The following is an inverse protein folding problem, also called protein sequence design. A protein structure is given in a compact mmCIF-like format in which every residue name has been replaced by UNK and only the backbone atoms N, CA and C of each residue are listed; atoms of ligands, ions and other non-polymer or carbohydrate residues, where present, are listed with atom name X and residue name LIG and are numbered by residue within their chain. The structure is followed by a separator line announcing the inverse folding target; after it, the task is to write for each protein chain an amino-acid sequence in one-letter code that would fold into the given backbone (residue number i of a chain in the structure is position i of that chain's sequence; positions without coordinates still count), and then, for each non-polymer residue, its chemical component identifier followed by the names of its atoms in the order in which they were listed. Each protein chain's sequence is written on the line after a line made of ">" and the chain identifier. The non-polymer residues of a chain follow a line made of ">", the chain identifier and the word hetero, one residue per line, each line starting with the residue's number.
data_IF_487544545457
#
_entry.id   IF_487544545457
#
_cell.length_a   1.000
_cell.length_b   1.000
_cell.length_c   1.000
_cell.angle_alpha   90.00
_cell.angle_beta   90.00
_cell.angle_gamma   90.00
#
_symmetry.space_group_name_H-M   'P 1'
#
loop_
_entity.id
_entity.type
_entity.pdbx_description
1 polymer ?
#
# COMPACT_ATOMS: atom_id res chain seq x y z
N UNK A 1 -4.35 22.68 5.80
CA UNK A 1 -4.54 21.45 5.00
C UNK A 1 -4.77 20.49 6.07
N UNK A 2 -5.35 19.62 5.98
CA UNK A 2 -6.47 19.10 6.34
C UNK A 2 -5.61 18.01 7.56
N UNK A 3 -5.48 17.97 8.44
CA UNK A 3 -4.45 16.28 9.67
C UNK A 3 -5.03 15.63 9.48
N UNK A 4 -4.51 14.34 9.64
CA UNK A 4 -4.93 12.98 9.69
C UNK A 4 -5.06 12.34 11.16
N UNK A 5 -6.55 12.00 12.20
CA UNK A 5 -6.10 11.52 13.15
C UNK A 5 -6.11 10.06 13.05
N UNK A 6 -5.00 9.54 13.75
CA UNK A 6 -4.44 8.05 13.69
C UNK A 6 -4.74 7.34 15.18
N UNK A 7 -4.82 6.32 14.71
CA UNK A 7 -5.19 5.55 15.69
C UNK A 7 -4.34 5.42 16.68
N UNK A 8 -3.74 5.82 18.01
CA UNK A 8 -2.79 5.31 18.72
C UNK A 8 -2.51 4.07 18.96
N UNK A 9 -0.92 3.54 19.04
CA UNK A 9 -0.47 2.62 19.35
C UNK A 9 -1.10 1.53 20.09
N UNK A 10 -1.61 2.30 21.62
CA UNK A 10 -1.87 1.92 22.55
C UNK A 10 -3.47 1.18 22.56
N UNK A 11 -4.50 1.37 21.29
CA UNK A 11 -5.27 0.86 20.78
C UNK A 11 -5.11 0.24 19.22
N UNK A 12 -3.82 -0.42 18.91
CA UNK A 12 -3.73 -1.35 18.32
C UNK A 12 -4.13 -2.67 17.98
N UNK A 13 -5.43 -3.49 16.97
CA UNK A 13 -6.10 -4.86 17.19
C UNK A 13 -7.51 -3.83 18.03
N UNK A 14 -7.71 -2.89 18.33
CA UNK A 14 -9.00 -2.61 19.05
C UNK A 14 -10.24 -2.45 17.84
N UNK A 15 -11.56 -2.64 18.35
CA UNK A 15 -12.73 -2.74 17.14
C UNK A 15 -13.42 -1.17 17.53
N UNK A 16 -13.31 -0.76 16.23
CA UNK A 16 -14.21 0.56 16.09
C UNK A 16 -15.85 0.13 16.40
N UNK A 17 -16.08 1.62 17.12
CA UNK A 17 -17.44 1.51 17.40
C UNK A 17 -18.45 2.57 17.37
N UNK A 18 -18.08 4.03 17.76
CA UNK A 18 -18.76 4.99 16.74
C UNK A 18 -18.00 6.14 17.75
N UNK A 19 -18.19 6.49 16.29
CA UNK A 19 -17.65 8.36 16.35
C UNK A 19 -18.51 9.28 17.83
N UNK A 20 -17.51 10.41 18.42
CA UNK A 20 -18.09 10.94 19.45
C UNK A 20 -18.80 12.69 18.34
N UNK A 21 -18.52 13.00 17.37
CA UNK A 21 -19.20 13.70 16.50
C UNK A 21 -19.17 13.09 15.62
N UNK A 22 -20.17 14.39 14.88
CA UNK A 22 -20.61 14.31 13.34
C UNK A 22 -19.87 15.70 12.32
N UNK A 23 -19.92 15.21 11.01
CA UNK A 23 -18.88 16.07 10.00
C UNK A 23 -19.37 17.12 10.23
N UNK A 24 -18.27 18.25 9.98
CA UNK A 24 -18.71 19.91 10.86
C UNK A 24 -18.45 20.15 11.88
N UNK A 25 -19.22 19.20 13.08
CA UNK A 25 -18.64 19.47 14.24
C UNK A 25 -17.70 20.23 14.37
N UNK A 26 -17.20 21.50 15.93
CA UNK A 26 -15.82 21.35 16.03
C UNK A 26 -15.38 20.54 16.85
N UNK A 27 -13.81 20.35 17.30
CA UNK A 27 -13.32 19.64 18.00
C UNK A 27 -12.34 19.81 18.61
N UNK A 28 -11.31 20.05 19.79
CA UNK A 28 -10.58 19.97 20.57
C UNK A 28 -9.97 18.96 20.43
N UNK A 29 -8.00 19.41 21.05
CA UNK A 29 -7.02 18.58 21.12
C UNK A 29 -7.58 18.08 22.68
N UNK A 30 -7.69 16.47 22.61
CA UNK A 30 -7.98 16.23 23.82
C UNK A 30 -9.50 15.92 23.72
N UNK A 31 -10.36 16.16 23.47
CA UNK A 31 -11.98 15.93 23.25
C UNK A 31 -11.80 14.63 22.82
N UNK A 32 -12.85 13.70 23.27
CA UNK A 32 -13.24 12.41 22.78
C UNK A 32 -13.40 12.32 21.15
N UNK A 33 -13.09 11.93 20.64
CA UNK A 33 -12.95 11.69 18.57
C UNK A 33 -14.07 10.19 18.66
N UNK A 34 -13.42 9.25 18.92
CA UNK A 34 -14.28 7.69 18.63
C UNK A 34 -14.19 6.84 19.44
N UNK A 35 -14.92 5.50 19.60
CA UNK A 35 -14.99 4.73 20.87
C UNK A 35 -14.36 3.80 20.67
N UNK A 36 -14.08 3.16 21.10
CA UNK A 36 -13.71 1.36 20.33
C UNK A 36 -13.59 0.54 21.54
N UNK A 37 -13.65 -0.61 20.89
CA UNK A 37 -13.15 -1.93 22.07
C UNK A 37 -12.47 -2.83 22.01
N UNK A 38 -11.39 -2.73 23.12
CA UNK A 38 -10.65 -3.06 22.98
C UNK A 38 -10.77 -4.21 24.55
N UNK A 39 -10.77 -5.58 24.49
CA UNK A 39 -10.23 -6.55 25.01
C UNK A 39 -11.74 -6.43 26.27
N UNK A 40 -12.93 -6.32 25.52
CA UNK A 40 -14.04 -6.23 25.88
C UNK A 40 -14.77 -5.11 26.68
N UNK A 41 -13.38 -4.08 27.14
CA UNK A 41 -13.54 -2.84 27.31
C UNK A 41 -13.91 -1.68 26.49
N UNK A 42 -14.79 -0.60 26.94
CA UNK A 42 -14.57 0.45 25.53
C UNK A 42 -13.92 1.26 26.36
N UNK A 43 -12.73 1.96 25.37
CA UNK A 43 -11.93 2.82 24.76
C UNK A 43 -12.04 3.78 24.16
N UNK A 44 -11.68 5.09 24.94
CA UNK A 44 -12.40 6.20 24.23
C UNK A 44 -10.59 6.71 23.19
N UNK A 45 -10.62 7.37 22.18
CA UNK A 45 -9.51 7.53 21.09
C UNK A 45 -10.12 9.18 21.17
N UNK A 46 -9.06 9.68 21.73
CA UNK A 46 -8.94 11.68 21.90
C UNK A 46 -8.33 12.10 20.47
N UNK A 47 -9.05 13.30 20.49
CA UNK A 47 -8.18 13.81 19.22
C UNK A 47 -7.08 14.68 19.28
N UNK A 48 -6.15 14.49 18.52
CA UNK A 48 -4.31 14.69 18.88
C UNK A 48 -3.97 16.26 18.23
N UNK A 49 -5.63 16.63 17.20
CA UNK A 49 -5.55 18.21 16.80
C UNK A 49 -6.68 18.40 17.40
N UNK A 50 -6.93 20.29 17.26
CA UNK A 50 -8.00 21.15 17.04
C UNK A 50 -8.43 21.22 15.73
N UNK A 51 -9.96 21.56 15.69
CA UNK A 51 -10.02 22.04 14.35
C UNK A 51 -12.17 21.63 14.31
N UNK A 52 -12.44 21.40 13.01
CA UNK A 52 -13.50 20.46 12.36
C UNK A 52 -13.34 19.57 11.98
N UNK A 53 -14.30 18.46 12.72
CA UNK A 53 -14.00 17.38 11.91
C UNK A 53 -14.79 17.08 10.52
N UNK A 54 -13.69 16.94 9.85
CA UNK A 54 -14.13 17.28 8.23
C UNK A 54 -14.67 16.13 7.49
N UNK A 55 -13.67 14.89 7.82
CA UNK A 55 -14.26 13.58 7.23
C UNK A 55 -14.04 12.32 8.59
N UNK A 56 -14.91 11.48 8.53
CA UNK A 56 -15.16 10.24 9.45
C UNK A 56 -14.66 9.01 8.32
N UNK A 57 -13.02 8.53 8.04
CA UNK A 57 -12.46 7.53 7.42
C UNK A 57 -12.56 6.02 7.54
N UNK A 58 -13.44 6.01 8.81
CA UNK A 58 -13.52 4.40 9.20
C UNK A 58 -15.10 4.57 9.64
N UNK A 59 -15.68 3.11 9.01
CA UNK A 59 -17.14 2.98 9.39
C UNK A 59 -17.10 1.66 9.72
N UNK A 60 -18.30 1.38 10.42
CA UNK A 60 -18.41 -0.25 11.02
C UNK A 60 -18.13 -0.74 12.19
N UNK A 61 -18.25 -2.31 12.56
CA UNK A 61 -17.44 -3.05 13.89
C UNK A 61 -15.93 -3.46 12.85
N UNK A 62 -15.28 -2.19 12.87
CA UNK A 62 -13.80 -2.56 12.03
C UNK A 62 -12.92 -2.73 13.12
N UNK A 63 -11.97 -3.90 13.15
CA UNK A 63 -10.74 -4.34 13.90
C UNK A 63 -9.57 -2.99 13.36
N UNK A 64 -9.11 -2.00 13.54
CA UNK A 64 -7.82 -1.41 13.49
C UNK A 64 -6.65 -1.83 13.93
N UNK A 65 -5.78 -1.26 12.86
CA UNK A 65 -4.40 -1.67 13.58
C UNK A 65 -3.90 -0.21 14.14
N UNK A 66 -2.58 0.03 14.68
CA UNK A 66 -2.04 0.63 15.28
C UNK A 66 -1.72 1.91 14.28
N UNK A 67 -2.34 2.95 13.94
CA UNK A 67 -1.32 4.05 13.01
C UNK A 67 -2.63 4.42 11.86
N UNK A 68 -3.95 3.07 12.27
CA UNK A 68 -4.86 3.51 10.97
C UNK A 68 -5.35 4.79 10.75
N UNK A 69 -5.85 5.36 9.61
CA UNK A 69 -6.13 6.72 9.68
C UNK A 69 -7.90 6.67 10.46
N UNK A 70 -8.35 7.42 10.79
CA UNK A 70 -9.38 7.14 11.76
C UNK A 70 -10.40 8.60 11.01
N UNK A 71 -10.12 10.00 11.41
CA UNK A 71 -10.39 10.88 10.35
C UNK A 71 -9.48 12.18 10.13
N UNK A 72 -10.39 13.11 9.44
CA UNK A 72 -9.44 14.26 9.08
C UNK A 72 -9.89 15.43 9.73
N UNK A 73 -9.34 16.13 10.12
CA UNK A 73 -9.44 17.46 11.20
C UNK A 73 -9.05 18.57 10.66
N UNK A 74 -9.38 19.78 10.41
CA UNK A 74 -9.06 21.12 9.65
C UNK A 74 -9.89 22.24 9.73
N UNK A 75 -9.83 23.29 9.02
CA UNK A 75 -10.16 24.47 9.64
C UNK A 75 -11.36 24.43 8.67
N UNK A 76 -12.59 24.75 9.64
CA UNK A 76 -14.13 25.37 9.53
C UNK A 76 -14.41 25.76 7.89
N UNK A 77 -15.05 25.21 6.89
CA UNK A 77 -14.90 24.79 5.88
C UNK A 77 -13.62 24.70 5.10
N UNK A 78 -12.95 23.95 5.19
CA UNK A 78 -11.77 23.41 4.30
C UNK A 78 -12.27 22.62 3.50
N UNK A 79 -12.60 22.71 2.49
CA UNK A 79 -12.74 21.41 1.23
C UNK A 79 -11.55 20.33 1.76
N UNK A 80 -12.21 19.34 1.55
CA UNK A 80 -11.00 17.93 1.35
C UNK A 80 -10.86 17.91 0.04
N UNK A 81 -11.46 18.29 -0.92
CA UNK A 81 -11.68 17.85 -2.54
C UNK A 81 -12.00 16.21 -2.79
N UNK A 82 -11.95 15.73 -1.62
CA UNK A 82 -12.35 14.11 -1.44
C UNK A 82 -14.05 13.89 -1.51
N UNK A 83 -14.51 13.67 -2.61
CA UNK A 83 -15.74 12.96 -2.31
C UNK A 83 -16.03 11.64 -2.83
N UNK A 84 -16.56 10.69 -2.02
CA UNK A 84 -16.34 8.99 -2.39
C UNK A 84 -17.69 9.15 -3.19
N UNK A 85 -18.72 9.84 -3.03
CA UNK A 85 -19.89 9.80 -4.13
C UNK A 85 -19.12 10.24 -5.68
N UNK A 86 -17.99 10.63 -5.81
CA UNK A 86 -17.43 10.40 -7.16
C UNK A 86 -16.44 9.77 -7.80
N UNK A 87 -15.93 9.65 -6.70
CA UNK A 87 -14.31 8.89 -6.88
C UNK A 87 -14.31 7.86 -5.51
N UNK A 88 -14.51 6.82 -6.08
CA UNK A 88 -14.57 5.46 -5.16
C UNK A 88 -12.70 5.30 -4.94
N UNK A 89 -12.17 4.99 -3.69
CA UNK A 89 -10.83 4.74 -3.53
C UNK A 89 -10.66 3.48 -2.57
N UNK A 90 -9.96 3.04 -3.16
CA UNK A 90 -9.47 1.65 -2.32
C UNK A 90 -8.08 1.19 -2.30
N UNK A 91 -7.71 1.50 -0.57
CA UNK A 91 -6.09 1.17 -0.44
C UNK A 91 -5.98 -0.49 -0.84
N UNK A 92 -5.16 -0.42 -0.91
CA UNK A 92 -4.08 -1.97 -1.20
C UNK A 92 -3.16 -2.07 -0.44
N UNK A 93 -2.98 -3.67 0.40
CA UNK A 93 -1.84 -3.89 0.39
C UNK A 93 -1.86 -5.33 0.95
N UNK A 94 -0.72 -5.98 -0.20
CA UNK A 94 -0.89 -7.07 -0.85
C UNK A 94 0.79 -7.89 -0.63
N UNK A 95 0.34 -9.67 0.31
CA UNK A 95 1.54 -10.19 0.16
C UNK A 95 1.05 -11.31 -0.52
N UNK A 96 2.29 -12.06 -1.51
CA UNK A 96 1.49 -13.06 -2.44
C UNK A 96 2.91 -14.01 -1.75
N UNK A 97 2.73 -15.37 -1.76
CA UNK A 97 3.59 -16.64 -1.69
C UNK A 97 4.20 -16.89 -3.24
N UNK A 98 5.91 -16.92 -2.69
CA UNK A 98 6.45 -17.40 -3.83
C UNK A 98 6.48 -18.62 -4.24
N UNK A 99 6.15 -19.18 -5.63
CA UNK A 99 6.27 -20.47 -6.03
C UNK A 99 7.56 -21.33 -5.50
N UNK A 100 8.28 -20.79 -5.58
CA UNK A 100 10.01 -21.44 -5.96
C UNK A 100 10.59 -21.40 -4.42
N UNK A 101 9.97 -20.46 -3.75
CA UNK A 101 11.01 -20.48 -2.31
C UNK A 101 9.80 -20.60 -1.28
N UNK A 102 7.97 -20.62 -1.42
CA UNK A 102 7.28 -20.37 -0.41
C UNK A 102 7.33 -19.18 0.52
N UNK A 103 7.91 -18.46 0.22
CA UNK A 103 8.04 -17.02 1.06
C UNK A 103 7.04 -16.17 0.42
N UNK A 104 6.57 -15.58 1.17
CA UNK A 104 5.94 -14.02 1.03
C UNK A 104 6.66 -13.10 0.64
N UNK A 105 6.23 -12.25 -0.53
CA UNK A 105 6.69 -10.85 -1.00
C UNK A 105 5.89 -10.61 -1.48
N UNK A 106 5.79 -8.67 -1.31
CA UNK A 106 5.00 -8.34 -1.36
C UNK A 106 4.96 -7.38 -2.92
N UNK A 107 3.53 -7.43 -3.10
CA UNK A 107 2.83 -6.57 -4.45
C UNK A 107 2.77 -4.83 -4.29
N UNK A 108 3.72 -4.72 -4.56
CA UNK A 108 3.43 -3.19 -4.61
C UNK A 108 2.90 -2.30 -5.63
N UNK A 109 1.84 -3.13 -6.52
CA UNK A 109 1.07 -2.35 -7.69
C UNK A 109 0.15 -3.59 -8.73
N UNK A 110 -0.11 -2.49 -9.72
CA UNK A 110 -1.33 -3.91 -10.43
C UNK A 110 -0.17 -3.82 -11.62
N UNK A 111 0.44 -5.00 -11.07
CA UNK A 111 1.88 -5.59 -12.45
C UNK A 111 1.28 -6.81 -12.50
N UNK A 112 1.63 -7.41 -13.61
CA UNK A 112 1.61 -9.09 -14.37
C UNK A 112 3.06 -10.08 -13.31
N UNK A 113 3.66 -9.16 -13.31
CA UNK A 113 5.26 -10.02 -12.62
C UNK A 113 5.73 -9.15 -11.26
N UNK A 114 6.16 -9.98 -10.67
CA UNK A 114 6.98 -9.48 -9.42
C UNK A 114 7.87 -10.28 -8.79
N UNK A 115 8.98 -9.56 -8.41
CA UNK A 115 10.42 -10.07 -8.08
C UNK A 115 10.08 -10.87 -6.35
N UNK A 116 10.44 -11.89 -6.38
CA UNK A 116 10.37 -12.20 -5.24
C UNK A 116 11.30 -11.58 -4.36
N UNK A 117 11.16 -10.88 -3.20
CA UNK A 117 12.29 -10.31 -2.50
C UNK A 117 13.57 -11.42 -1.82
N UNK A 118 12.74 -12.67 -1.50
CA UNK A 118 13.79 -13.48 -1.05
C UNK A 118 14.50 -14.45 -1.63
N UNK A 119 14.37 -15.34 -2.79
CA UNK A 119 14.67 -16.05 -4.05
C UNK A 119 15.26 -15.13 -5.53
N UNK A 120 14.73 -14.21 -5.47
CA UNK A 120 14.60 -13.32 -6.12
C UNK A 120 14.11 -13.47 -7.79
N UNK A 121 13.13 -15.06 -7.87
CA UNK A 121 12.34 -15.14 -9.03
C UNK A 121 11.16 -14.33 -9.58
N UNK A 122 10.93 -14.31 -10.64
CA UNK A 122 10.27 -13.27 -10.96
C UNK A 122 8.62 -14.22 -10.95
N UNK A 123 7.87 -13.76 -10.05
CA UNK A 123 6.26 -14.47 -9.83
C UNK A 123 5.62 -13.92 -10.77
N UNK A 124 5.09 -14.65 -11.50
CA UNK A 124 3.51 -14.60 -12.59
C UNK A 124 2.73 -13.87 -11.58
N UNK A 125 1.70 -12.92 -11.71
CA UNK A 125 0.77 -12.17 -11.46
C UNK A 125 -0.28 -11.82 -12.58
N UNK A 126 -1.15 -12.77 -13.21
CA UNK A 126 -1.55 -12.81 -14.20
C UNK A 126 -3.02 -12.41 -13.52
N UNK A 127 -4.21 -11.96 -14.54
CA UNK A 127 -5.44 -11.85 -14.79
C UNK A 127 -6.06 -12.32 -13.52
N UNK A 128 -6.00 -13.85 -13.68
CA UNK A 128 -6.58 -15.08 -12.93
C UNK A 128 -6.60 -14.81 -11.04
N UNK A 129 -5.14 -13.96 -10.98
CA UNK A 129 -4.86 -13.80 -9.52
C UNK A 129 -5.57 -12.29 -9.49
N UNK A 130 -5.82 -11.83 -10.15
CA UNK A 130 -6.60 -10.40 -9.97
C UNK A 130 -7.81 -10.01 -9.67
N UNK A 131 -8.30 -11.27 -10.38
CA UNK A 131 -10.04 -11.40 -10.15
C UNK A 131 -10.56 -12.79 -9.40
N UNK A 132 -9.28 -13.74 -9.05
CA UNK A 132 -10.22 -14.36 -8.18
C UNK A 132 -9.74 -14.18 -6.34
N UNK A 133 -8.16 -14.08 -6.56
CA UNK A 133 -7.74 -13.50 -5.46
C UNK A 133 -7.91 -11.71 -4.40
N UNK A 134 -8.02 -10.70 -5.50
CA UNK A 134 -8.30 -9.81 -5.39
C UNK A 134 -9.58 -8.62 -5.59
N UNK A 135 -10.26 -9.30 -6.58
CA UNK A 135 -11.19 -8.74 -6.95
C UNK A 135 -12.61 -8.23 -5.95
N UNK A 136 -12.78 -9.32 -5.18
CA UNK A 136 -13.95 -9.65 -4.37
C UNK A 136 -13.74 -8.35 -3.09
N UNK A 137 -12.23 -8.53 -2.57
CA UNK A 137 -12.00 -7.54 -1.58
C UNK A 137 -12.04 -6.16 -1.54
N UNK A 138 -11.34 -5.73 -2.75
CA UNK A 138 -11.69 -4.42 -3.70
C UNK A 138 -12.89 -3.93 -3.83
N UNK A 139 -13.98 -5.12 -4.27
CA UNK A 139 -15.31 -5.06 -4.23
C UNK A 139 -15.97 -4.21 -3.02
N UNK A 140 -15.68 -4.87 -2.14
CA UNK A 140 -15.92 -4.34 -0.80
C UNK A 140 -15.67 -3.42 -0.43
N UNK A 141 -14.17 -3.01 -0.02
CA UNK A 141 -13.68 -2.16 0.41
C UNK A 141 -13.66 -0.67 -0.82
N UNK A 142 -14.52 -1.23 -1.97
CA UNK A 142 -15.09 0.04 -2.86
C UNK A 142 -16.22 1.26 -1.85
N UNK A 143 -16.42 0.98 -0.68
CA UNK A 143 -17.65 1.27 -0.04
C UNK A 143 -16.53 2.37 0.83
N UNK A 144 -16.79 3.36 1.65
CA UNK A 144 -15.96 4.30 2.23
C UNK A 144 -15.96 4.13 3.55
N UNK A 145 -14.83 3.76 4.02
CA UNK A 145 -14.29 3.66 5.44
C UNK A 145 -14.11 1.60 5.63
N UNK A 146 -15.28 1.00 4.51
CA UNK A 146 -15.38 -0.52 5.04
C UNK A 146 -13.99 -1.35 4.73
N UNK A 147 -13.94 -2.37 4.74
CA UNK A 147 -12.48 -3.33 5.00
C UNK A 147 -12.92 -4.37 3.59
N UNK A 148 -12.27 -4.85 2.78
CA UNK A 148 -12.11 -6.29 2.48
C UNK A 148 -10.69 -6.63 2.46
N UNK A 149 -10.42 -7.63 2.40
CA UNK A 149 -9.18 -8.76 2.61
C UNK A 149 -9.07 -9.66 3.87
N UNK A 150 -8.45 -10.77 3.30
CA UNK A 150 -8.25 -11.94 4.17
C UNK A 150 -6.55 -12.63 3.92
N UNK A 151 -6.72 -13.71 4.85
CA UNK A 151 -5.52 -14.60 4.54
C UNK A 151 -5.94 -16.23 4.28
N UNK A 152 -5.53 -16.52 2.74
CA UNK A 152 -6.11 -17.66 2.26
C UNK A 152 -5.20 -18.94 2.71
N UNK A 153 -5.29 -19.61 2.71
CA UNK A 153 -4.16 -20.66 3.41
C UNK A 153 -3.34 -21.04 1.90
N UNK A 154 -2.32 -20.89 2.03
CA UNK A 154 -1.34 -20.89 0.73
C UNK A 154 -1.40 -20.47 -0.40
N UNK A 155 -2.54 -19.07 0.06
CA UNK A 155 -2.32 -18.08 -1.00
C UNK A 155 -2.34 -16.29 -0.26
N UNK A 156 -2.59 -15.44 -1.20
CA UNK A 156 -2.60 -13.98 -0.98
C UNK A 156 -2.76 -13.68 0.54
N UNK A 157 -2.01 -12.64 0.89
CA UNK A 157 -2.67 -11.89 2.02
C UNK A 157 -2.99 -10.97 1.83
N UNK A 158 -4.64 -10.47 1.59
CA UNK A 158 -4.83 -9.23 0.64
C UNK A 158 -5.44 -8.55 2.21
N UNK A 159 -5.05 -7.07 1.90
CA UNK A 159 -5.89 -6.20 2.58
C UNK A 159 -6.36 -4.48 2.02
N UNK A 160 -7.57 -4.62 1.73
CA UNK A 160 -8.46 -3.21 0.56
C UNK A 160 -8.57 -2.61 2.33
N UNK A 161 -9.05 -0.84 1.73
CA UNK A 161 -9.40 -0.50 2.80
C UNK A 161 -10.76 1.19 1.65
N UNK A 162 -11.39 1.17 2.42
CA UNK A 162 -12.21 2.41 1.26
C UNK A 162 -11.03 3.86 2.05
N UNK A 163 -10.27 4.31 1.09
CA UNK A 163 -9.40 5.41 2.07
C UNK A 163 -9.21 6.08 0.95
N UNK A 164 -9.27 7.61 0.99
CA UNK A 164 -8.23 8.33 0.09
C UNK A 164 -7.55 8.12 -0.11
N UNK A 165 -6.76 8.62 -1.04
CA UNK A 165 -5.19 8.44 -1.34
C UNK A 165 -4.46 9.43 -0.08
N UNK A 166 -3.27 8.69 0.58
CA UNK A 166 -2.74 9.22 1.73
C UNK A 166 -1.12 9.36 1.51
N UNK A 167 -0.13 9.99 1.94
CA UNK A 167 0.95 10.18 2.08
C UNK A 167 1.20 8.78 2.33
N UNK A 168 2.41 7.98 2.06
CA UNK A 168 2.55 6.85 2.26
C UNK A 168 3.62 6.79 3.52
N UNK A 169 4.34 8.25 4.07
CA UNK A 169 5.25 8.42 4.54
C UNK A 169 4.60 9.22 6.01
N UNK A 170 3.73 10.09 5.78
CA UNK A 170 3.20 10.69 6.88
C UNK A 170 1.86 10.79 6.53
N UNK A 171 0.88 10.40 6.23
CA UNK A 171 -0.40 9.76 5.74
C UNK A 171 -1.49 10.86 5.88
N UNK A 172 -0.75 12.40 5.56
CA UNK A 172 -1.70 13.35 5.03
C UNK A 172 -2.44 12.91 3.50
N UNK A 173 -3.69 13.74 3.16
CA UNK A 173 -4.23 13.55 2.40
C UNK A 173 -3.61 14.04 1.28
N UNK A 174 -3.38 13.50 0.05
CA UNK A 174 -3.14 13.53 -0.61
C UNK A 174 -3.85 14.66 -1.74
N UNK A 175 -3.43 15.78 -2.01
CA UNK A 175 -4.18 16.98 -2.48
C UNK A 175 -4.70 16.46 -3.99
N UNK A 176 -6.23 16.69 -4.50
CA UNK A 176 -7.05 16.22 -5.32
C UNK A 176 -6.59 16.95 -6.61
N UNK A 177 -6.50 18.45 -6.23
CA UNK A 177 -5.84 18.81 -7.73
C UNK A 177 -4.72 18.81 -8.47
N UNK A 178 -3.60 18.36 -7.49
CA UNK A 178 -2.49 16.94 -7.88
C UNK A 178 -2.88 16.23 -8.17
N UNK A 179 -4.09 14.98 -7.75
CA UNK A 179 -4.41 13.87 -8.39
C UNK A 179 -5.51 14.30 -10.10
N UNK A 180 -5.72 15.09 -9.93
CA UNK A 180 -6.31 15.49 -11.04
C UNK A 180 -5.44 15.91 -12.29
N UNK A 181 -4.65 16.51 -12.01
CA UNK A 181 -3.54 17.09 -12.75
C UNK A 181 -2.67 15.63 -12.92
N UNK A 182 -2.78 14.98 -12.04
CA UNK A 182 -1.68 13.25 -12.68
C UNK A 182 -2.75 12.96 -13.86
N UNK A 183 -3.77 12.69 -13.42
CA UNK A 183 -4.99 11.89 -14.01
C UNK A 183 -4.61 12.43 -15.25
N UNK A 184 -4.97 13.59 -15.52
CA UNK A 184 -4.63 14.29 -17.14
C UNK A 184 -3.24 14.14 -17.76
N UNK A 185 -2.19 14.16 -17.05
CA UNK A 185 -0.52 13.88 -17.19
C UNK A 185 -0.81 12.23 -17.98
N UNK A 186 -1.43 11.51 -17.29
CA UNK A 186 -1.39 10.27 -17.36
C UNK A 186 -1.97 9.19 -18.55
N UNK A 187 -3.36 10.39 -18.75
CA UNK A 187 -4.57 9.42 -19.68
C UNK A 187 -4.09 9.96 -21.27
N UNK A 188 -2.88 10.79 -21.24
CA UNK A 188 -2.13 11.23 -22.39
C UNK A 188 -0.68 10.32 -22.61
N UNK A 189 -0.53 8.97 -21.97
CA UNK A 189 0.45 8.32 -21.81
C UNK A 189 1.94 8.37 -20.90
N UNK A 190 1.64 9.98 -20.24
CA UNK A 190 2.84 10.59 -19.49
C UNK A 190 3.09 9.55 -18.24
N UNK A 191 4.25 9.44 -18.00
CA UNK A 191 4.53 8.76 -16.63
C UNK A 191 4.15 10.15 -15.42
N UNK A 192 3.23 10.13 -14.69
CA UNK A 192 2.91 11.23 -13.69
C UNK A 192 3.47 11.06 -12.47
N UNK A 193 3.50 11.81 -10.93
CA UNK A 193 3.73 11.82 -9.97
C UNK A 193 3.24 12.83 -9.26
N UNK A 194 2.71 12.76 -7.90
CA UNK A 194 2.08 13.37 -6.98
C UNK A 194 3.40 13.96 -5.60
N UNK A 195 3.59 15.15 -5.71
CA UNK A 195 4.38 15.22 -4.30
C UNK A 195 3.50 15.58 -2.87
N UNK A 196 3.19 15.11 -1.63
CA UNK A 196 2.98 15.11 -0.56
C UNK A 196 3.40 16.99 -0.13
N UNK A 197 2.39 17.73 -0.17
CA UNK A 197 2.55 19.11 0.21
C UNK A 197 3.19 19.18 1.82
N UNK A 198 3.05 18.31 2.46
CA UNK A 198 3.55 18.14 4.03
C UNK A 198 5.12 17.52 3.93
N UNK A 199 4.98 16.46 3.51
CA UNK A 199 6.14 15.84 3.99
C UNK A 199 7.47 15.76 2.37
N UNK A 200 6.65 16.14 1.37
CA UNK A 200 7.49 16.07 0.07
C UNK A 200 7.43 14.70 -0.31
N UNK A 201 6.94 13.72 0.58
CA UNK A 201 7.41 12.37 -0.72
C UNK A 201 6.78 11.85 -1.67
N UNK A 202 7.06 11.65 -2.56
CA UNK A 202 6.73 11.63 -4.59
C UNK A 202 6.02 10.17 -4.39
N UNK A 203 5.05 9.97 -4.89
CA UNK A 203 4.16 9.49 -5.33
C UNK A 203 3.75 8.71 -7.04
N UNK A 204 3.93 7.44 -7.68
CA UNK A 204 3.88 7.38 -8.84
C UNK A 204 2.34 7.35 -8.96
N UNK A 205 2.05 7.60 -10.09
CA UNK A 205 0.57 7.88 -10.74
C UNK A 205 0.77 7.08 -12.32
N UNK A 206 -0.36 6.54 -12.47
CA UNK A 206 -0.39 6.56 -13.77
C UNK A 206 -1.81 5.49 -14.19
N UNK A 207 -2.24 5.42 -15.37
CA UNK A 207 -3.59 4.59 -16.23
C UNK A 207 -3.11 3.35 -15.65
N UNK A 208 -4.34 2.38 -15.24
CA UNK A 208 -4.34 1.17 -15.12
C UNK A 208 -4.24 0.46 -16.21
N UNK A 209 -3.64 -0.80 -16.41
CA UNK A 209 -3.45 -1.92 -17.62
C UNK A 209 -4.51 -1.94 -17.99
N UNK A 210 -4.44 -2.21 -19.21
CA UNK A 210 -6.16 -1.93 -19.81
C UNK A 210 -6.87 -3.63 -19.64
N UNK A 211 -5.72 -4.18 -19.28
CA UNK A 211 -6.76 -5.86 -18.83
C UNK A 211 -7.76 -5.75 -17.07
N UNK A 212 -7.21 -4.74 -16.61
CA UNK A 212 -7.26 -4.16 -15.29
C UNK A 212 -9.11 -3.64 -15.21
N UNK A 213 -9.88 -3.09 -16.31
CA UNK A 213 -11.09 -2.47 -16.70
C UNK A 213 -12.07 -4.16 -16.75
N UNK A 214 -11.63 -4.54 -17.31
CA UNK A 214 -12.47 -6.03 -17.61
C UNK A 214 -12.90 -6.59 -16.10
N UNK A 215 -11.68 -6.45 -14.85
CA UNK A 215 -11.89 -6.77 -13.59
C UNK A 215 -12.57 -6.20 -12.68
N UNK A 216 -11.90 -4.49 -12.64
CA UNK A 216 -12.30 -3.83 -11.75
C UNK A 216 -12.83 -3.22 -12.38
N UNK A 217 -14.39 -2.81 -12.33
CA UNK A 217 -15.54 -1.72 -13.02
C UNK A 217 -15.35 -0.80 -12.78
N UNK A 218 -14.82 0.01 -13.86
CA UNK A 218 -14.79 1.66 -13.23
C UNK A 218 -13.61 2.29 -12.83
N UNK A 219 -12.53 1.45 -12.82
CA UNK A 219 -11.18 1.67 -12.29
C UNK A 219 -10.35 2.85 -13.50
N UNK A 220 -9.79 3.76 -13.00
CA UNK A 220 -9.73 5.15 -13.66
C UNK A 220 -8.49 5.34 -13.65
N UNK A 221 -7.57 5.02 -12.28
CA UNK A 221 -6.40 5.72 -11.97
C UNK A 221 -5.53 4.86 -10.74
N UNK A 222 -4.15 4.26 -11.17
CA UNK A 222 -3.49 4.10 -9.85
C UNK A 222 -2.73 5.00 -9.11
N UNK A 223 -2.39 5.01 -8.11
CA UNK A 223 -1.35 6.13 -7.19
C UNK A 223 -0.64 5.30 -5.89
N UNK A 224 0.23 5.61 -5.91
CA UNK A 224 1.08 5.68 -4.91
C UNK A 224 1.87 3.66 -5.34
N UNK A 225 1.88 3.36 -6.05
CA UNK A 225 2.37 2.19 -6.65
C UNK A 225 4.24 2.23 -6.50
N UNK A 226 4.41 1.00 -5.97
CA UNK A 226 6.27 0.82 -5.84
C UNK A 226 6.60 0.00 -6.38
N UNK A 227 6.73 -0.28 -7.92
CA UNK A 227 7.87 -0.96 -9.24
C UNK A 227 8.81 -1.32 -8.30
N UNK A 228 9.58 -2.40 -7.51
CA UNK A 228 10.70 -2.79 -6.96
C UNK A 228 11.76 -2.10 -8.17
N UNK A 229 11.73 -1.96 -9.47
CA UNK A 229 12.87 -1.08 -10.09
C UNK A 229 14.22 -0.96 -9.82
N UNK A 230 15.41 -1.61 -9.50
CA UNK A 230 16.48 -1.27 -9.18
C UNK A 230 16.79 0.31 -9.45
N UNK A 231 17.12 1.41 -9.00
CA UNK A 231 17.36 3.01 -8.99
C UNK A 231 18.72 2.35 -10.35
N UNK A 232 18.57 3.45 -11.17
CA UNK A 232 19.63 3.52 -12.25
C UNK A 232 20.70 3.15 -11.49
N UNK A 233 21.50 3.18 -10.87
CA UNK A 233 22.72 2.57 -10.02
C UNK A 233 22.41 1.89 -9.65
N UNK A 234 22.04 0.46 -9.59
CA UNK A 234 22.16 -1.28 -9.23
C UNK A 234 23.48 -1.24 -8.95
N UNK A 235 23.32 -1.97 -7.62
CA UNK A 235 24.73 -2.76 -6.72
C UNK A 235 25.77 -3.20 -7.85
N UNK A 236 27.07 -2.75 -7.35
CA UNK A 236 28.01 -2.99 -8.64
C UNK A 236 28.35 -4.43 -7.96
N UNK A 237 28.71 -5.35 -9.41
CA UNK A 237 28.86 -6.86 -9.16
C UNK A 237 30.18 -7.13 -8.18
N UNK A 238 30.07 -7.75 -7.50
CA UNK A 238 31.02 -8.45 -6.30
C UNK A 238 31.38 -9.80 -6.85
N UNK A 239 32.70 -9.40 -6.25
CA UNK A 239 33.40 -11.12 -6.43
C UNK A 239 33.19 -12.32 -5.42
N UNK A 240 32.60 -13.31 -5.31
CA UNK A 240 32.37 -14.20 -4.38
C UNK A 240 33.61 -15.12 -4.66
N UNK A 241 33.64 -16.04 -3.69
CA UNK A 241 34.66 -17.00 -3.53
C UNK A 241 33.56 -18.16 -3.74
N UNK A 242 34.09 -19.13 -4.84
CA UNK A 242 32.83 -20.49 -4.87
C UNK A 242 33.25 -21.15 -3.51
N UNK A 243 32.08 -21.75 -2.43
CA UNK A 243 32.62 -22.56 -1.40
C UNK A 243 33.29 -24.00 -1.61
N UNK A 244 33.00 -24.77 -3.09
CA UNK A 244 33.62 -25.59 -3.42
C UNK A 244 34.95 -25.59 -3.97
N UNK A 245 34.97 -25.11 -4.99
CA UNK A 245 36.73 -24.69 -5.71
C UNK A 245 37.12 -23.84 -5.71
N UNK A 246 36.95 -22.55 -4.60
CA UNK A 246 37.23 -21.56 -4.80
C UNK A 246 37.38 -20.08 -5.70
N UNK A 247 37.25 -20.82 -6.64
CA UNK A 247 37.10 -19.59 -8.13
C UNK A 247 36.03 -18.34 -8.10
N UNK A 248 37.12 -17.37 -8.56
CA UNK A 248 36.32 -16.62 -7.88
C UNK A 248 34.85 -16.50 -8.57
N UNK A 249 33.91 -16.20 -8.44
CA UNK A 249 32.52 -15.91 -9.08
C UNK A 249 32.45 -14.93 -9.23
N UNK A 250 31.49 -13.63 -10.42
CA UNK A 250 31.09 -12.67 -10.34
C UNK A 250 29.34 -12.80 -10.17
N UNK A 251 28.98 -11.90 -8.99
CA UNK A 251 27.18 -12.01 -8.80
C UNK A 251 27.30 -10.57 -8.58
N UNK A 252 25.84 -10.47 -9.59
CA UNK A 252 25.31 -9.45 -10.18
C UNK A 252 23.58 -9.27 -9.40
N UNK A 253 23.49 -10.22 -8.64
CA UNK A 253 22.58 -10.35 -7.76
C UNK A 253 20.90 -10.36 -8.62
N UNK A 254 20.86 -11.29 -9.42
CA UNK A 254 20.13 -11.64 -10.50
C UNK A 254 19.32 -12.74 -9.69
N UNK A 255 19.95 -14.16 -9.12
CA UNK A 255 19.44 -14.73 -8.28
C UNK A 255 19.87 -15.75 -7.21
N UNK A 256 19.29 -15.85 -5.81
CA UNK A 256 19.94 -15.77 -4.66
C UNK A 256 21.04 -17.46 -5.10
N UNK A 257 20.67 -18.59 -6.50
CA UNK A 257 21.54 -19.39 -6.24
C UNK A 257 21.98 -19.67 -7.67
N UNK A 258 23.26 -19.61 -7.66
CA UNK A 258 24.46 -19.14 -8.76
C UNK A 258 25.19 -20.46 -9.25
N UNK A 259 24.94 -20.83 -10.17
CA UNK A 259 26.25 -22.06 -10.76
C UNK A 259 27.22 -21.64 -10.93
N UNK A 260 28.35 -22.31 -10.51
CA UNK A 260 29.94 -22.19 -10.58
C UNK A 260 30.03 -22.57 -11.61
N UNK A 261 30.97 -21.41 -12.53
CA UNK A 261 31.18 -21.49 -14.08
C UNK A 261 32.56 -22.53 -14.44
N UNK A 262 32.99 -23.25 -13.05
CA UNK A 262 34.31 -23.51 -13.13
C UNK A 262 34.20 -25.11 -12.69
N UNK A 263 33.59 -25.34 -11.45
CA UNK A 263 32.89 -26.65 -11.13
C UNK A 263 31.45 -27.11 -10.97
N UNK A 264 30.88 -26.04 -11.69
CA UNK A 264 29.57 -26.40 -12.02
C UNK A 264 28.61 -26.62 -10.40
N UNK A 265 29.40 -26.52 -9.31
CA UNK A 265 28.49 -26.56 -8.02
C UNK A 265 27.37 -25.64 -8.07
N UNK A 266 26.35 -25.58 -7.40
CA UNK A 266 25.06 -24.64 -7.50
C UNK A 266 25.59 -23.76 -5.97
N UNK A 267 25.61 -22.42 -6.02
CA UNK A 267 26.27 -21.39 -4.83
C UNK A 267 24.98 -20.86 -4.63
N UNK A 268 24.49 -21.22 -2.84
CA UNK A 268 23.35 -20.79 -2.56
C UNK A 268 23.97 -19.10 -1.83
N UNK A 269 23.70 -18.06 -2.27
CA UNK A 269 24.28 -16.77 -1.64
C UNK A 269 23.92 -16.40 -0.72
N UNK A 270 24.63 -15.72 0.31
CA UNK A 270 24.45 -15.55 1.87
C UNK A 270 23.85 -14.34 1.98
N UNK A 271 22.76 -14.05 3.21
CA UNK A 271 21.72 -13.40 3.08
C UNK A 271 22.30 -12.32 2.77
N UNK A 272 23.36 -11.63 3.97
CA UNK A 272 23.90 -10.00 3.64
C UNK A 272 24.57 -9.63 2.28
N UNK A 273 24.96 -10.94 1.37
CA UNK A 273 25.43 -10.60 -0.09
C UNK A 273 24.12 -10.53 -1.43
N UNK A 274 22.77 -11.32 -1.01
CA UNK A 274 22.06 -11.54 -1.20
C UNK A 274 21.03 -9.81 -1.65
N UNK A 275 20.82 -9.30 0.13
CA UNK A 275 20.27 -8.07 0.34
C UNK A 275 21.09 -6.95 -0.28
N UNK A 276 22.49 -7.22 0.20
CA UNK A 276 23.27 -6.26 -1.15
C UNK A 276 22.35 -5.72 -2.38
N UNK A 277 22.39 -6.77 -3.17
CA UNK A 277 21.79 -6.61 -4.90
C UNK A 277 20.18 -7.01 -4.49
N UNK A 278 19.43 -7.28 -3.78
CA UNK A 278 18.29 -7.29 -3.56
C UNK A 278 17.87 -6.76 -2.47
N UNK A 279 17.70 -5.31 -1.92
CA UNK A 279 17.08 -4.93 -0.63
C UNK A 279 15.54 -5.46 -0.22
N UNK A 280 15.10 -5.70 0.47
CA UNK A 280 13.99 -6.33 0.52
C UNK A 280 12.92 -5.45 1.01
N UNK A 281 12.41 -5.12 -0.02
CA UNK A 281 11.55 -4.46 -0.86
C UNK A 281 10.16 -4.66 0.06
N UNK A 282 9.92 -3.34 0.59
CA UNK A 282 8.86 -3.25 2.00
C UNK A 282 7.38 -3.42 1.00
N UNK A 283 6.50 -4.19 2.38
CA UNK A 283 5.02 -3.80 1.87
C UNK A 283 4.48 -2.61 1.75
N UNK A 284 4.20 -2.17 0.62
CA UNK A 284 3.79 -0.72 0.67
C UNK A 284 2.15 -0.57 0.15
N UNK A 285 1.35 0.84 0.70
CA UNK A 285 0.17 1.15 0.44
C UNK A 285 0.40 1.96 -0.86
N UNK A 286 -0.87 1.41 -1.52
CA UNK A 286 -1.00 1.94 -2.86
C UNK A 286 -2.93 1.55 -3.27
N UNK A 287 -2.88 2.63 -4.40
CA UNK A 287 -4.53 3.19 -4.21
C UNK A 287 -4.72 2.58 -5.68
N UNK A 288 -6.04 2.38 -5.93
CA UNK A 288 -7.06 1.78 -7.21
C UNK A 288 -7.81 3.24 -7.07
N UNK A 289 -8.35 4.16 -7.71
CA UNK A 289 -9.41 5.01 -7.88
C UNK A 289 -9.97 4.55 -9.09
N UNK A 290 -11.67 4.74 -8.87
CA UNK A 290 -12.29 4.43 -9.29
C UNK A 290 -13.60 5.70 -9.65
N UNK A 291 -14.15 5.74 -11.02
CA UNK A 291 -15.53 6.40 -11.18
C UNK A 291 -16.67 5.79 -10.39
N UNK A 292 -17.34 7.01 -9.49
CA UNK A 292 -19.00 6.54 -8.78
C UNK A 292 -19.70 6.30 -9.91
N UNK A 293 -20.55 4.81 -9.69
CA UNK A 293 -21.51 4.77 -10.11
C UNK A 293 -22.48 5.53 -10.81
#
# INVERSE_FOLDING_TARGET
>A
MPKTERLPEALGGAEFRAFSLDEGQPIREGEPLASFALGGKLVVMRATHSGTLLRKLISEELRCAAGDPVALVGAAGEDVGYDPAQVQCVRLLLLNKCSECGNDYPVNGMVERARCTRCGDIQPLGRDFWQDDVAEDVGFARTPGARGGGVTLGGPTVECRGLPPLCRKCFTLLDMNALTAAWKLASKGGRASIECGECGETHAARMPPAWAAEIFGGIAFLVGEVTGEPGPDGPKPVIFKCPSCLAALEIAGEKRIVRCKYCESDVYLPDDLWLHFNPAAKRARWWMLFEAR
#
